data_IF_605865280774
#
_entry.id   IF_605865280774
#
_cell.length_a   1.000
_cell.length_b   1.000
_cell.length_c   1.000
_cell.angle_alpha   90.00
_cell.angle_beta   90.00
_cell.angle_gamma   90.00
#
_symmetry.space_group_name_H-M   'P 1'
#
loop_
_entity.id
_entity.type
_entity.pdbx_description
1 polymer ?
#
# COMPACT_ATOMS: atom_id res chain seq x y z
N UNK A 1 85.03 -0.05 5.79
CA UNK A 1 84.82 -0.58 6.21
C UNK A 1 83.67 -1.10 6.91
N UNK A 2 83.58 -2.85 6.80
CA UNK A 2 82.21 -3.84 7.29
C UNK A 2 81.25 -3.14 8.24
N UNK A 3 79.95 -3.40 7.62
CA UNK A 3 78.45 -3.95 9.02
C UNK A 3 78.03 -2.86 8.97
N UNK A 4 76.60 -2.38 9.13
CA UNK A 4 75.84 -3.91 9.62
C UNK A 4 74.30 -3.56 9.14
N UNK A 5 73.65 -5.17 8.67
CA UNK A 5 72.27 -4.82 8.35
C UNK A 5 71.46 -4.74 9.03
N UNK A 6 70.18 -4.07 9.21
CA UNK A 6 69.05 -4.14 9.99
C UNK A 6 68.14 -3.93 9.17
N UNK A 7 67.11 -4.90 8.49
CA UNK A 7 66.22 -4.83 7.99
C UNK A 7 65.14 -4.70 8.97
N UNK A 8 64.41 -4.39 9.43
CA UNK A 8 63.13 -4.70 10.07
C UNK A 8 61.59 -4.03 9.64
N UNK A 9 61.26 -5.39 9.33
CA UNK A 9 59.73 -5.07 8.98
C UNK A 9 58.89 -4.65 9.79
N UNK A 10 58.55 -3.40 9.22
CA UNK A 10 57.36 -2.49 9.36
C UNK A 10 56.07 -3.68 9.50
N UNK A 11 55.47 -4.19 10.59
CA UNK A 11 54.18 -4.93 10.46
C UNK A 11 53.40 -3.75 10.79
N UNK A 12 52.84 -3.27 10.01
CA UNK A 12 51.60 -2.34 10.09
C UNK A 12 50.69 -3.49 11.23
N UNK A 13 50.14 -3.39 12.25
CA UNK A 13 48.91 -4.29 13.24
C UNK A 13 47.71 -2.61 12.56
N UNK A 14 47.13 -3.15 11.51
CA UNK A 14 46.04 -2.85 11.46
C UNK A 14 44.89 -3.57 12.53
N UNK A 15 44.43 -3.09 13.54
CA UNK A 15 43.51 -3.35 14.09
C UNK A 15 42.17 -3.34 13.87
N UNK A 16 41.78 -3.87 12.54
CA UNK A 16 40.45 -4.00 12.41
C UNK A 16 40.00 -4.33 13.74
N UNK A 17 39.04 -3.78 14.06
CA UNK A 17 37.67 -3.41 15.24
C UNK A 17 36.64 -3.73 14.29
N UNK A 18 36.60 -5.25 13.95
CA UNK A 18 35.13 -5.56 13.50
C UNK A 18 34.28 -5.44 14.96
N UNK A 19 33.38 -4.47 15.04
CA UNK A 19 32.40 -4.35 14.81
C UNK A 19 31.36 -5.67 14.06
N UNK A 20 32.00 -6.79 14.64
CA UNK A 20 30.83 -7.82 15.12
C UNK A 20 29.46 -7.72 15.53
N UNK A 21 28.70 -6.79 15.21
CA UNK A 21 27.39 -7.19 15.03
C UNK A 21 26.61 -8.14 15.61
N UNK A 22 25.83 -8.36 16.27
CA UNK A 22 25.50 -10.05 16.79
C UNK A 22 24.79 -10.53 15.65
N UNK A 23 25.19 -11.43 15.16
CA UNK A 23 24.48 -12.23 14.01
C UNK A 23 22.69 -12.39 14.37
N UNK A 24 21.68 -12.09 13.14
CA UNK A 24 20.40 -12.08 13.32
C UNK A 24 20.05 -13.51 13.72
N UNK A 25 20.68 -14.48 13.72
CA UNK A 25 20.13 -15.69 14.45
C UNK A 25 20.52 -15.92 16.05
N UNK A 26 21.22 -15.30 16.25
CA UNK A 26 21.04 -15.22 18.12
C UNK A 26 20.06 -13.71 18.52
N UNK A 27 19.75 -13.08 17.65
CA UNK A 27 18.68 -12.50 18.02
C UNK A 27 17.26 -13.14 17.74
N UNK A 28 17.43 -13.86 17.26
CA UNK A 28 15.77 -14.51 16.86
C UNK A 28 15.56 -15.79 17.59
N UNK A 29 16.69 -16.20 18.23
CA UNK A 29 16.73 -17.24 19.12
C UNK A 29 16.65 -16.84 20.57
N UNK A 30 17.04 -15.33 20.85
CA UNK A 30 16.88 -14.61 21.96
C UNK A 30 15.59 -14.08 22.73
N UNK A 31 15.05 -13.65 20.51
CA UNK A 31 12.98 -13.68 21.04
C UNK A 31 11.92 -15.04 21.10
N UNK A 32 13.01 -15.94 21.15
CA UNK A 32 12.32 -17.07 21.29
C UNK A 32 11.99 -17.55 22.70
N UNK A 33 12.98 -17.12 23.61
CA UNK A 33 13.10 -18.36 24.86
C UNK A 33 12.82 -17.58 26.45
N UNK A 34 12.40 -15.94 26.26
CA UNK A 34 11.67 -15.49 27.55
C UNK A 34 10.68 -14.52 27.28
N UNK A 35 9.71 -14.67 26.72
CA UNK A 35 9.44 -13.40 26.85
C UNK A 35 7.49 -13.53 27.52
N UNK A 36 7.21 -13.42 28.96
CA UNK A 36 5.95 -13.48 28.78
C UNK A 36 4.90 -13.17 27.77
N UNK A 37 4.05 -13.46 26.71
CA UNK A 37 3.15 -13.52 25.75
C UNK A 37 2.38 -12.60 26.08
N UNK A 38 2.56 -11.72 26.87
CA UNK A 38 1.94 -9.91 26.85
C UNK A 38 1.35 -9.70 25.65
N UNK A 39 -0.35 -8.96 25.61
CA UNK A 39 -0.23 -8.39 24.32
C UNK A 39 0.38 -7.47 23.91
N UNK A 40 1.08 -6.53 25.04
CA UNK A 40 1.86 -5.58 24.57
C UNK A 40 3.20 -6.34 23.65
N UNK A 41 3.48 -7.14 24.14
CA UNK A 41 4.80 -7.80 23.25
C UNK A 41 4.50 -8.32 21.83
N UNK A 42 2.95 -9.25 21.76
CA UNK A 42 2.57 -9.77 20.65
C UNK A 42 1.96 -8.15 19.83
N UNK A 43 2.12 -7.42 19.93
CA UNK A 43 1.48 -6.53 19.46
C UNK A 43 2.78 -5.39 18.49
N UNK A 44 4.24 -5.91 19.80
CA UNK A 44 5.69 -4.91 19.27
C UNK A 44 6.20 -5.88 18.27
N UNK A 45 6.32 -6.82 18.23
CA UNK A 45 7.12 -8.06 17.55
C UNK A 45 5.81 -7.88 16.20
N UNK A 46 4.00 -7.42 15.95
CA UNK A 46 3.77 -7.58 14.79
C UNK A 46 4.07 -6.21 14.40
N UNK A 47 3.83 -5.46 15.08
CA UNK A 47 4.86 -4.10 14.22
C UNK A 47 6.21 -3.66 14.08
N UNK A 48 7.32 -4.73 14.52
CA UNK A 48 8.60 -4.67 13.83
C UNK A 48 8.21 -5.31 12.52
N UNK A 49 7.88 -6.71 12.34
CA UNK A 49 7.51 -7.46 11.50
C UNK A 49 6.79 -6.54 10.34
N UNK A 50 5.91 -5.63 10.03
CA UNK A 50 5.58 -4.66 9.39
C UNK A 50 6.27 -3.91 8.74
N UNK A 51 7.55 -3.13 10.27
CA UNK A 51 8.28 -2.24 9.63
C UNK A 51 9.48 -2.73 8.87
N UNK A 52 10.13 -3.92 9.02
CA UNK A 52 10.95 -4.97 8.53
C UNK A 52 10.37 -5.19 7.13
N UNK A 53 9.09 -5.75 6.89
CA UNK A 53 8.80 -5.79 5.47
C UNK A 53 8.73 -4.51 4.52
N UNK A 54 7.89 -3.56 5.08
CA UNK A 54 8.27 -2.38 4.62
C UNK A 54 9.62 -1.61 3.79
N UNK A 55 10.58 -1.81 4.79
CA UNK A 55 11.65 -1.48 4.19
C UNK A 55 12.47 -2.55 3.34
N UNK A 56 12.38 -3.80 3.36
CA UNK A 56 12.92 -4.62 2.71
C UNK A 56 12.69 -4.56 0.74
N UNK A 57 10.91 -3.94 1.17
CA UNK A 57 10.24 -3.72 -0.18
C UNK A 57 10.20 -1.89 -0.73
N UNK A 58 10.78 -1.08 0.12
CA UNK A 58 11.10 0.20 -0.16
C UNK A 58 9.79 0.75 -0.41
N UNK A 59 9.18 0.02 0.35
CA UNK A 59 7.49 1.10 0.95
C UNK A 59 7.68 1.86 1.68
N UNK A 60 7.58 3.39 1.49
CA UNK A 60 8.06 4.34 2.36
C UNK A 60 6.65 4.39 3.84
N UNK A 61 6.74 3.83 4.94
CA UNK A 61 5.97 4.52 6.11
C UNK A 61 6.14 5.69 6.26
N UNK A 62 4.97 6.52 6.14
CA UNK A 62 5.24 8.28 6.67
C UNK A 62 4.85 8.26 8.30
N UNK A 63 4.11 7.99 8.68
CA UNK A 63 3.59 7.81 10.18
C UNK A 63 2.23 6.61 10.63
N UNK A 64 2.73 6.48 11.42
CA UNK A 64 1.96 5.37 12.19
C UNK A 64 1.60 5.66 14.01
N UNK A 65 0.11 5.46 13.80
CA UNK A 65 -0.37 5.58 15.10
C UNK A 65 -1.23 4.70 15.63
N UNK A 66 -0.61 4.52 17.06
CA UNK A 66 -1.01 2.74 17.68
C UNK A 66 -2.54 3.32 18.39
N UNK A 67 -3.51 3.52 18.75
CA UNK A 67 -4.65 3.31 19.38
C UNK A 67 -4.47 3.05 20.73
N UNK A 68 -5.28 2.65 21.76
CA UNK A 68 -5.55 2.21 23.07
C UNK A 68 -5.86 0.93 22.82
N UNK A 69 -5.01 0.37 23.12
CA UNK A 69 -5.53 -1.71 22.89
C UNK A 69 -6.73 -1.95 24.41
N UNK A 70 -7.53 -2.93 23.40
CA UNK A 70 -8.79 -2.72 23.83
C UNK A 70 -9.31 -4.49 24.48
N UNK A 71 -8.77 -4.86 25.70
CA UNK A 71 -9.02 -6.10 26.01
C UNK A 71 -10.21 -6.84 26.65
N UNK A 72 -10.15 -7.96 26.13
CA UNK A 72 -11.06 -8.89 26.60
C UNK A 72 -10.69 -9.81 27.62
N UNK A 73 -11.51 -10.95 28.14
CA UNK A 73 -11.22 -12.04 28.67
C UNK A 73 -10.39 -13.43 27.76
N UNK A 74 -10.40 -12.77 26.49
CA UNK A 74 -10.02 -14.22 26.23
C UNK A 74 -9.36 -13.35 24.27
N UNK A 75 -9.52 -11.91 23.87
CA UNK A 75 -9.10 -11.94 23.10
C UNK A 75 -8.44 -10.32 23.10
N UNK A 76 -7.60 -9.99 22.58
CA UNK A 76 -7.64 -8.26 22.72
C UNK A 76 -7.10 -7.55 21.26
N UNK A 77 -7.35 -6.71 20.92
CA UNK A 77 -7.15 -6.12 19.54
C UNK A 77 -6.40 -4.44 19.85
N UNK A 78 -5.79 -3.51 19.02
CA UNK A 78 -5.09 -2.79 18.75
C UNK A 78 -5.63 -2.23 17.90
N UNK A 79 -6.16 -1.31 17.64
CA UNK A 79 -6.24 0.11 16.25
C UNK A 79 -5.05 0.57 15.86
N UNK A 80 -4.73 0.35 14.72
CA UNK A 80 -3.54 0.54 14.39
C UNK A 80 -4.07 1.84 12.63
N UNK A 81 -3.36 3.01 12.48
CA UNK A 81 -3.67 3.48 11.96
C UNK A 81 -1.82 3.67 11.25
N UNK A 82 -1.20 3.43 9.66
CA UNK A 82 -0.55 4.08 9.22
C UNK A 82 -0.38 4.29 7.85
N UNK A 83 -0.06 5.26 7.45
CA UNK A 83 0.11 6.02 6.53
C UNK A 83 1.43 5.86 5.56
N UNK A 84 1.15 5.97 4.32
CA UNK A 84 2.31 5.51 3.38
C UNK A 84 2.46 6.83 2.08
N UNK A 85 3.99 6.93 1.51
CA UNK A 85 4.32 7.89 0.58
C UNK A 85 4.47 6.65 -0.65
N UNK A 86 3.99 6.73 -1.39
CA UNK A 86 4.51 5.05 -2.43
C UNK A 86 3.39 5.43 -3.57
N UNK A 87 3.74 4.71 -4.74
CA UNK A 87 3.56 4.68 -6.03
C UNK A 87 2.63 3.48 -6.57
N UNK A 88 1.54 3.84 -7.51
CA UNK A 88 0.63 2.82 -8.07
C UNK A 88 1.35 1.18 -7.35
N UNK A 89 2.22 0.91 -8.18
CA UNK A 89 2.62 -0.16 -8.21
C UNK A 89 3.31 -1.00 -7.10
N UNK A 90 3.35 -0.02 -5.92
CA UNK A 90 3.97 -0.09 -4.26
C UNK A 90 2.39 -0.71 -3.50
N UNK A 91 1.02 -0.34 -3.95
CA UNK A 91 -0.28 -0.44 -3.28
C UNK A 91 -0.25 -1.91 -2.85
N UNK A 92 -0.23 -2.71 -4.07
CA UNK A 92 -0.19 -3.97 -3.45
C UNK A 92 0.78 -4.50 -2.50
N UNK A 93 2.09 -4.35 -2.37
CA UNK A 93 3.01 -4.62 -1.92
C UNK A 93 3.19 -4.38 -0.22
N UNK A 94 2.40 -2.91 -0.13
CA UNK A 94 2.16 -2.24 1.32
C UNK A 94 1.34 -3.64 1.87
N UNK A 95 0.30 -3.43 1.09
CA UNK A 95 -1.19 -4.86 1.39
C UNK A 95 -1.20 -5.90 1.74
N UNK A 96 -0.09 -6.44 1.08
CA UNK A 96 0.29 -7.81 1.02
C UNK A 96 1.27 -7.92 2.71
N UNK A 97 1.86 -6.97 3.36
CA UNK A 97 2.66 -6.91 4.61
C UNK A 97 1.90 -7.59 5.65
N UNK A 98 0.37 -7.24 5.61
CA UNK A 98 -1.14 -7.11 6.42
C UNK A 98 -1.08 -8.84 7.01
N UNK A 99 -1.04 -9.24 4.91
CA UNK A 99 -1.26 -10.87 5.33
C UNK A 99 -0.04 -11.60 5.99
N UNK A 100 1.32 -11.24 5.56
CA UNK A 100 2.31 -11.31 5.01
C UNK A 100 2.93 -11.94 6.89
N UNK A 101 2.93 -10.82 7.69
CA UNK A 101 2.41 -10.29 9.10
C UNK A 101 1.52 -11.78 9.90
N UNK A 102 0.50 -11.64 9.01
CA UNK A 102 -0.54 -12.37 9.75
C UNK A 102 -0.21 -13.95 9.83
N UNK A 103 -0.35 -14.21 10.83
CA UNK A 103 0.21 -16.19 11.15
C UNK A 103 0.35 -16.14 12.92
N UNK A 104 0.51 -17.47 12.90
CA UNK A 104 0.67 -17.97 14.38
C UNK A 104 0.10 -17.00 15.42
N UNK A 105 -0.03 -16.61 16.29
CA UNK A 105 -1.05 -15.74 17.54
C UNK A 105 -1.68 -14.87 17.11
N UNK A 106 -1.02 -13.76 16.03
CA UNK A 106 -1.60 -12.87 15.55
C UNK A 106 -2.30 -12.46 14.28
N UNK A 107 -3.34 -11.81 14.08
CA UNK A 107 -3.47 -11.24 12.49
C UNK A 107 -3.78 -10.10 12.65
N UNK A 108 -3.44 -9.54 11.55
CA UNK A 108 -3.40 -7.92 11.10
C UNK A 108 -4.47 -7.93 10.37
N UNK A 109 -5.54 -6.60 10.45
CA UNK A 109 -6.84 -7.59 9.80
C UNK A 109 -7.36 -5.76 9.23
N UNK A 110 -6.84 -5.20 7.69
CA UNK A 110 -6.95 -3.82 7.50
C UNK A 110 -8.76 -3.71 7.47
N UNK A 111 -8.80 -2.40 8.05
CA UNK A 111 -10.48 -2.17 8.18
C UNK A 111 -10.85 -1.05 6.88
N UNK A 112 -9.89 -0.45 6.73
CA UNK A 112 -10.58 0.83 5.48
C UNK A 112 -8.70 0.83 4.96
N UNK A 113 -8.78 1.52 3.83
CA UNK A 113 -7.84 1.90 3.24
C UNK A 113 -8.48 3.37 2.19
N UNK A 114 -7.36 3.92 2.50
CA UNK A 114 -7.93 5.21 1.56
C UNK A 114 -5.94 5.90 0.73
N UNK A 115 -6.15 6.18 -0.48
CA UNK A 115 -5.37 6.19 -1.18
C UNK A 115 -5.70 7.71 -1.89
N UNK A 116 -4.83 8.87 -1.71
CA UNK A 116 -5.01 9.97 -2.59
C UNK A 116 -4.12 10.15 -3.36
N UNK A 117 -3.81 10.93 -4.83
CA UNK A 117 -3.31 11.80 -5.55
C UNK A 117 -2.15 12.80 -4.70
N UNK A 118 -0.72 12.72 -4.61
CA UNK A 118 -0.10 13.81 -3.95
C UNK A 118 -0.01 15.38 -4.84
N UNK A 119 0.06 16.04 -4.14
CA UNK A 119 0.34 17.09 -5.47
C UNK A 119 2.01 17.00 -5.67
N UNK A 120 3.06 16.08 -5.09
CA UNK A 120 4.52 15.57 -5.74
C UNK A 120 4.18 14.34 -6.75
N UNK A 121 4.96 14.43 -7.59
CA UNK A 121 5.32 13.97 -8.15
C UNK A 121 7.04 13.35 -8.26
N UNK A 122 7.30 12.02 -8.80
CA UNK A 122 8.56 11.69 -8.79
C UNK A 122 9.50 12.58 -10.41
N UNK A 123 10.85 12.27 -10.35
CA UNK A 123 11.46 12.94 -11.15
C UNK A 123 10.77 12.69 -12.68
N UNK A 124 10.70 11.34 -12.93
CA UNK A 124 10.24 11.10 -14.16
C UNK A 124 8.62 11.65 -14.52
N UNK A 125 8.01 12.30 -13.37
CA UNK A 125 6.40 12.35 -13.84
C UNK A 125 5.56 11.37 -13.45
N UNK A 126 5.51 10.40 -12.58
CA UNK A 126 4.70 9.46 -11.75
C UNK A 126 4.39 10.06 -10.88
N UNK A 127 2.75 10.33 -10.73
CA UNK A 127 2.52 10.67 -9.30
C UNK A 127 2.84 9.60 -8.35
N UNK A 128 3.41 10.68 -6.87
CA UNK A 128 3.08 10.15 -5.82
C UNK A 128 1.88 9.69 -5.33
N UNK A 129 1.68 9.05 -4.26
CA UNK A 129 -0.18 8.91 -3.97
C UNK A 129 0.25 8.63 -2.09
N UNK A 130 -0.75 9.34 -1.57
CA UNK A 130 -0.49 9.44 -0.15
C UNK A 130 -1.99 7.93 0.29
N UNK A 131 -0.95 6.82 1.19
CA UNK A 131 -1.94 6.31 1.19
C UNK A 131 -2.14 6.12 2.76
N UNK A 132 -3.25 5.47 3.45
CA UNK A 132 -3.58 5.56 4.96
C UNK A 132 -4.04 3.98 5.10
N UNK A 133 -3.91 3.75 5.83
CA UNK A 133 -4.73 2.25 6.45
C UNK A 133 -4.75 1.82 7.30
N UNK A 134 -6.47 1.67 7.93
CA UNK A 134 -6.63 1.33 9.01
C UNK A 134 -6.27 -0.25 9.13
N UNK A 135 -6.23 -0.65 10.00
CA UNK A 135 -6.18 -1.79 10.18
C UNK A 135 -6.31 -2.25 11.91
N UNK A 136 -6.44 -3.45 12.38
CA UNK A 136 -6.81 -3.86 13.78
C UNK A 136 -5.54 -5.05 13.78
N UNK A 137 -4.58 -5.20 14.66
CA UNK A 137 -4.38 -6.19 15.15
C UNK A 137 -4.60 -6.96 16.14
N UNK A 138 -5.10 -8.27 15.60
CA UNK A 138 -5.48 -8.85 17.30
C UNK A 138 -5.01 -10.35 17.49
N UNK A 139 -5.43 -11.01 18.53
CA UNK A 139 -5.16 -12.37 18.58
C UNK A 139 -6.11 -13.38 18.43
N UNK A 140 -7.52 -12.49 17.97
CA UNK A 140 -8.75 -13.86 17.13
C UNK A 140 -7.99 -14.37 16.05
N UNK A 141 -7.30 -15.55 16.11
CA UNK A 141 -6.55 -15.74 14.66
C UNK A 141 -8.00 -17.14 14.32
N UNK A 142 -8.64 -17.30 14.82
CA UNK A 142 -9.87 -17.92 14.30
C UNK A 142 -10.86 -17.51 13.71
N UNK A 143 -10.86 -15.88 13.20
CA UNK A 143 -11.33 -15.21 12.15
C UNK A 143 -10.80 -15.22 10.78
N UNK A 144 -9.49 -16.05 10.61
CA UNK A 144 -8.88 -16.02 9.22
C UNK A 144 -8.40 -14.86 8.60
N UNK A 145 -7.38 -14.07 7.76
CA UNK A 145 -7.28 -13.35 7.44
C UNK A 145 -7.95 -12.79 6.55
N UNK A 146 -8.80 -11.43 6.42
CA UNK A 146 -9.77 -11.30 4.97
C UNK A 146 -8.92 -10.21 3.74
N UNK A 147 -8.39 -11.23 2.99
CA UNK A 147 -7.83 -10.52 1.81
C UNK A 147 -9.07 -9.92 0.69
N UNK A 148 -10.56 -9.54 1.02
CA UNK A 148 -11.09 -8.63 0.00
C UNK A 148 -10.64 -7.80 -0.31
N UNK A 149 -9.84 -6.79 0.59
CA UNK A 149 -9.28 -5.49 0.41
C UNK A 149 -7.95 -5.05 -0.50
N UNK A 150 -7.13 -6.46 -0.68
CA UNK A 150 -5.71 -7.03 -1.56
C UNK A 150 -6.46 -7.23 -2.93
N UNK A 151 -7.56 -7.91 -3.17
CA UNK A 151 -8.41 -8.42 -4.20
C UNK A 151 -8.81 -7.20 -4.94
N UNK A 152 -9.28 -6.80 -4.40
CA UNK A 152 -9.72 -5.20 -4.39
C UNK A 152 -9.01 -4.55 -5.06
N UNK A 153 -8.18 -4.09 -4.84
CA UNK A 153 -6.80 -3.33 -5.31
C UNK A 153 -6.07 -3.92 -6.38
N UNK A 154 -5.66 -5.52 -6.10
CA UNK A 154 -5.67 -6.02 -7.58
C UNK A 154 -6.58 -5.99 -8.70
N UNK A 155 -7.72 -6.29 -8.57
CA UNK A 155 -8.57 -5.97 -9.53
C UNK A 155 -8.82 -3.98 -9.88
N UNK A 156 -8.79 -3.44 -9.20
CA UNK A 156 -8.92 -1.82 -9.54
C UNK A 156 -7.43 -1.68 -10.74
N UNK A 157 -6.20 -2.40 -9.98
CA UNK A 157 -5.19 -2.19 -10.87
C UNK A 157 -5.50 -2.34 -12.70
N UNK A 158 -6.20 -3.42 -12.39
CA UNK A 158 -6.86 -3.84 -14.20
C UNK A 158 -7.44 -3.23 -14.97
N UNK A 159 -8.33 -1.89 -14.15
CA UNK A 159 -8.99 -1.67 -14.86
C UNK A 159 -9.02 0.28 -15.09
N UNK A 160 -8.03 0.46 -13.76
CA UNK A 160 -7.55 1.60 -13.58
C UNK A 160 -5.97 2.27 -13.43
N UNK A 161 -6.40 3.52 -13.15
CA UNK A 161 -4.68 3.93 -12.51
C UNK A 161 -5.22 5.35 -11.88
N UNK A 162 -4.05 5.39 -11.04
CA UNK A 162 -3.93 7.45 -10.20
C UNK A 162 -3.40 7.91 -11.51
N UNK A 163 -2.68 7.10 -13.01
CA UNK A 163 -1.51 8.18 -13.50
C UNK A 163 -2.93 9.03 -14.66
N UNK A 164 -2.37 10.47 -14.78
CA UNK A 164 -3.47 11.11 -15.51
C UNK A 164 -3.08 11.11 -17.34
N UNK A 165 -4.48 10.10 -17.42
CA UNK A 165 -4.35 9.72 -18.90
C UNK A 165 -5.09 10.56 -19.71
N UNK A 166 -4.15 11.82 -20.02
CA UNK A 166 -4.11 12.81 -21.27
C UNK A 166 -3.41 12.50 -22.51
N UNK A 167 -4.21 12.16 -23.61
CA UNK A 167 -3.93 11.99 -24.65
C UNK A 167 -4.13 13.86 -25.61
N UNK A 168 -2.93 13.86 -25.82
CA UNK A 168 -2.54 15.02 -26.60
C UNK A 168 -3.50 14.78 -27.77
N UNK A 169 -4.34 16.11 -28.08
CA UNK A 169 -5.09 15.99 -29.73
C UNK A 169 -4.80 14.54 -30.76
N UNK A 170 -5.62 13.69 -30.79
CA UNK A 170 -6.24 13.16 -30.84
C UNK A 170 -8.18 13.23 -31.60
N UNK A 171 -8.63 13.68 -32.07
CA UNK A 171 -10.11 13.11 -32.10
C UNK A 171 -10.50 12.10 -31.93
N UNK A 172 -11.80 12.51 -31.49
CA UNK A 172 -12.68 11.33 -30.53
C UNK A 172 -12.75 10.46 -31.63
N UNK A 173 -12.23 8.92 -30.96
CA UNK A 173 -12.19 7.84 -31.92
C UNK A 173 -13.44 7.30 -32.50
N UNK A 174 -13.55 7.10 -33.86
CA UNK A 174 -14.94 6.81 -34.56
C UNK A 174 -15.50 5.42 -33.73
N UNK A 175 -16.77 5.63 -33.57
CA UNK A 175 -17.48 4.88 -32.52
C UNK A 175 -17.11 3.42 -32.84
N UNK A 176 -16.64 2.56 -33.74
CA UNK A 176 -16.60 1.52 -34.12
C UNK A 176 -15.22 0.90 -33.48
N UNK A 177 -14.28 1.83 -32.52
CA UNK A 177 -13.22 1.13 -32.24
C UNK A 177 -12.57 1.45 -30.51
N UNK A 178 -13.96 1.91 -29.88
CA UNK A 178 -13.98 2.05 -28.49
C UNK A 178 -13.55 0.94 -27.76
N UNK A 179 -13.73 -0.23 -28.29
CA UNK A 179 -13.57 -1.76 -27.27
C UNK A 179 -11.98 -1.32 -27.19
N UNK A 180 -10.88 -0.75 -28.13
CA UNK A 180 -9.86 -0.91 -28.13
C UNK A 180 -8.95 -0.26 -27.14
N UNK A 181 -9.61 0.99 -26.57
CA UNK A 181 -8.93 2.10 -25.67
C UNK A 181 -10.11 2.20 -24.07
N UNK A 182 -10.13 1.17 -23.88
CA UNK A 182 -11.24 0.69 -22.62
C UNK A 182 -9.76 0.84 -21.84
N UNK A 183 -10.36 1.60 -20.93
CA UNK A 183 -9.91 2.63 -19.46
C UNK A 183 -9.12 3.17 -19.85
N UNK A 184 -8.46 3.67 -20.91
CA UNK A 184 -7.47 4.70 -21.54
C UNK A 184 -7.35 6.22 -21.05
N UNK A 185 -8.46 6.61 -21.07
CA UNK A 185 -8.69 7.72 -20.58
C UNK A 185 -9.53 8.31 -19.49
N UNK A 186 -9.78 7.65 -18.27
CA UNK A 186 -10.88 7.99 -17.31
C UNK A 186 -9.28 7.45 -16.05
N UNK A 187 -8.64 8.21 -15.20
CA UNK A 187 -8.04 7.90 -14.04
C UNK A 187 -8.78 8.70 -12.58
N UNK A 188 -8.05 7.82 -11.50
CA UNK A 188 -8.52 8.18 -10.38
C UNK A 188 -7.57 8.91 -9.07
N UNK A 189 -8.45 9.92 -8.78
CA UNK A 189 -7.02 10.95 -7.64
C UNK A 189 -7.75 10.52 -6.59
N UNK A 190 -8.70 9.85 -6.07
CA UNK A 190 -9.09 9.53 -4.57
C UNK A 190 -9.62 8.38 -4.86
N UNK A 191 -9.34 7.16 -3.77
CA UNK A 191 -10.15 5.68 -3.89
C UNK A 191 -9.94 5.92 -2.53
N UNK A 192 -11.10 5.07 -1.50
CA UNK A 192 -11.71 4.85 -0.27
C UNK A 192 -12.20 3.48 -0.26
N UNK A 193 -12.16 2.81 0.26
CA UNK A 193 -12.84 1.44 1.08
C UNK A 193 -12.79 1.29 2.34
N UNK A 194 -14.09 1.46 2.32
CA UNK A 194 -14.15 1.10 4.14
C UNK A 194 -14.44 -0.23 4.79
N UNK A 195 -14.52 -0.84 6.24
CA UNK A 195 -14.65 -1.44 6.57
C UNK A 195 -16.10 -2.57 6.35
N UNK A 196 -16.83 -1.52 5.98
CA UNK A 196 -18.38 -2.18 5.37
C UNK A 196 -18.27 -2.32 4.33
N UNK A 197 -17.19 -2.31 3.52
CA UNK A 197 -17.02 -2.56 1.59
C UNK A 197 -17.66 -1.31 0.79
N UNK A 198 -17.71 -0.64 1.80
CA UNK A 198 -18.10 1.09 0.91
C UNK A 198 -17.27 1.66 0.24
N UNK A 199 -17.53 1.76 -1.16
CA UNK A 199 -16.32 2.42 -2.24
C UNK A 199 -16.76 3.98 -2.69
N UNK A 200 -15.82 4.38 -2.03
CA UNK A 200 -15.63 5.76 -3.04
C UNK A 200 -14.61 6.13 -3.67
N UNK A 201 -14.82 7.06 -5.00
CA UNK A 201 -13.88 6.81 -6.19
C UNK A 201 -14.26 8.28 -6.38
N UNK A 202 -13.48 9.34 -6.75
CA UNK A 202 -13.25 10.30 -7.34
C UNK A 202 -12.49 10.73 -8.53
N UNK A 203 -12.80 10.72 -9.72
CA UNK A 203 -11.41 10.60 -10.76
C UNK A 203 -11.90 11.70 -11.89
N UNK A 204 -10.92 11.93 -13.07
CA UNK A 204 -11.37 12.30 -14.19
C UNK A 204 -11.42 11.40 -15.44
N UNK A 205 -11.97 12.17 -16.02
CA UNK A 205 -12.24 11.51 -17.69
C UNK A 205 -12.43 12.52 -18.70
N UNK A 206 -11.60 11.83 -19.89
CA UNK A 206 -11.58 12.99 -21.34
C UNK A 206 -13.21 13.08 -21.38
N UNK A 207 -13.74 12.10 -21.54
CA UNK A 207 -15.45 12.41 -21.74
C UNK A 207 -16.18 11.60 -21.14
N UNK A 208 -17.74 12.06 -20.97
CA UNK A 208 -18.82 11.46 -20.12
C UNK A 208 -18.92 9.81 -20.34
N UNK A 209 -18.98 9.18 -21.47
CA UNK A 209 -19.35 8.09 -21.79
C UNK A 209 -17.92 7.30 -21.48
N UNK A 210 -16.43 7.90 -21.15
CA UNK A 210 -15.52 6.85 -20.59
C UNK A 210 -16.24 6.21 -18.46
N UNK A 211 -16.79 7.50 -18.31
CA UNK A 211 -16.64 7.04 -16.71
C UNK A 211 -17.81 5.73 -17.08
N UNK A 212 -18.77 5.41 -17.66
CA UNK A 212 -19.87 4.52 -17.84
C UNK A 212 -19.23 3.41 -18.06
N UNK A 213 -18.23 3.53 -18.90
CA UNK A 213 -17.47 2.40 -19.77
C UNK A 213 -16.83 1.72 -17.94
N UNK A 214 -16.12 3.09 -17.69
CA UNK A 214 -15.53 2.52 -16.65
C UNK A 214 -16.28 1.71 -15.43
N UNK A 215 -17.34 2.24 -14.69
CA UNK A 215 -18.37 1.67 -14.05
C UNK A 215 -18.25 0.22 -14.85
N UNK A 216 -18.60 -0.31 -15.53
CA UNK A 216 -18.60 -1.64 -16.15
C UNK A 216 -17.85 -2.53 -16.20
N UNK A 217 -16.41 -1.82 -16.68
CA UNK A 217 -15.28 -2.32 -16.61
C UNK A 217 -14.69 -3.31 -15.19
N UNK A 218 -15.43 -2.23 -13.20
CA UNK A 218 -15.31 -2.59 -12.62
C UNK A 218 -15.85 -3.52 -11.88
N UNK A 219 -17.25 -3.30 -12.60
CA UNK A 219 -18.43 -4.63 -12.48
C UNK A 219 -18.24 -5.84 -13.43
N UNK A 220 -17.24 -5.91 -14.10
CA UNK A 220 -16.93 -7.22 -15.05
C UNK A 220 -15.72 -7.90 -14.01
N UNK A 221 -15.31 -7.13 -13.27
CA UNK A 221 -13.97 -7.97 -12.31
C UNK A 221 -14.96 -8.73 -11.16
N UNK A 222 -15.75 -8.61 -10.57
CA UNK A 222 -16.77 -9.52 -9.90
C UNK A 222 -16.61 -8.97 -8.18
N UNK A 223 -15.40 -7.97 -8.42
CA UNK A 223 -14.32 -7.79 -7.11
C UNK A 223 -16.00 -6.75 -6.68
N UNK A 224 -16.31 -5.95 -7.72
CA UNK A 224 -16.96 -4.97 -7.15
C UNK A 224 -18.49 -5.11 -7.36
N UNK A 225 -19.63 -4.56 -7.03
CA UNK A 225 -20.83 -4.54 -6.85
C UNK A 225 -21.66 -2.75 -6.75
N UNK A 226 -22.55 -2.72 -7.17
CA UNK A 226 -23.56 -1.93 -7.40
C UNK A 226 -22.61 -0.35 -7.48
N UNK A 227 -22.14 -0.34 -8.79
CA UNK A 227 -21.25 0.73 -9.02
C UNK A 227 -22.31 1.55 -9.70
N UNK A 228 -22.36 3.33 -8.44
CA UNK A 228 -23.13 4.41 -9.53
C UNK A 228 -22.26 5.67 -9.40
N UNK A 229 -22.75 6.50 -10.93
CA UNK A 229 -22.08 7.92 -10.78
C UNK A 229 -23.14 8.64 -9.74
N UNK A 230 -22.44 9.19 -8.87
CA UNK A 230 -22.62 10.17 -8.09
C UNK A 230 -22.74 11.61 -8.12
N UNK A 231 -21.71 11.75 -8.88
CA UNK A 231 -21.90 13.57 -9.67
C UNK A 231 -20.79 13.55 -10.61
N UNK A 232 -20.84 14.32 -11.74
CA UNK A 232 -19.90 14.37 -12.45
C UNK A 232 -20.11 16.43 -12.78
N UNK A 233 -19.20 16.96 -13.10
CA UNK A 233 -18.92 18.19 -13.60
C UNK A 233 -17.62 18.39 -14.37
N UNK A 234 -17.96 19.24 -15.33
CA UNK A 234 -17.05 19.79 -16.02
C UNK A 234 -15.41 20.83 -15.45
N UNK A 235 -14.04 20.27 -15.75
CA UNK A 235 -13.43 20.99 -15.11
C UNK A 235 -12.22 20.98 -16.41
N UNK A 236 -11.15 21.30 -15.72
CA UNK A 236 -9.46 21.30 -16.52
C UNK A 236 -8.54 21.09 -15.71
N UNK A 237 -8.03 20.14 -16.34
CA UNK A 237 -6.67 19.22 -16.08
C UNK A 237 -5.45 19.50 -16.84
N UNK A 238 -4.20 20.00 -16.29
CA UNK A 238 -3.12 20.84 -17.25
C UNK A 238 -3.79 21.56 -18.55
N UNK A 239 -4.82 22.15 -18.52
CA UNK A 239 -5.20 22.74 -19.22
C UNK A 239 -6.16 22.13 -20.23
N UNK A 240 -6.41 21.17 -20.11
CA UNK A 240 -7.26 20.34 -21.03
C UNK A 240 -8.92 20.14 -20.38
N UNK A 241 -9.54 20.40 -21.08
CA UNK A 241 -10.89 20.15 -20.57
C UNK A 241 -10.96 18.72 -20.24
N UNK A 242 -11.66 18.55 -19.10
CA UNK A 242 -12.01 17.03 -18.91
C UNK A 242 -13.46 16.70 -18.06
N UNK A 243 -14.07 15.52 -17.07
CA UNK A 243 -15.03 15.73 -16.57
C UNK A 243 -14.48 15.04 -15.09
N UNK A 244 -14.74 15.74 -14.38
CA UNK A 244 -14.40 15.30 -12.88
C UNK A 244 -15.51 14.28 -12.55
N UNK A 245 -15.35 13.42 -11.99
CA UNK A 245 -16.54 12.50 -11.33
C UNK A 245 -16.24 11.79 -10.08
N UNK A 246 -17.98 11.41 -9.19
CA UNK A 246 -17.64 10.60 -8.14
C UNK A 246 -17.99 9.55 -8.30
N UNK A 247 -18.03 8.35 -8.09
CA UNK A 247 -18.54 6.97 -7.88
C UNK A 247 -18.61 6.74 -6.66
N UNK A 248 -20.02 6.09 -6.43
CA UNK A 248 -19.77 4.82 -5.27
C UNK A 248 -20.06 3.64 -5.53
N UNK A 249 -19.65 2.83 -4.48
CA UNK A 249 -20.04 1.50 -4.84
C UNK A 249 -19.73 0.30 -3.59
N UNK A 250 -19.82 -0.58 -3.57
CA UNK A 250 -19.31 -1.49 -2.82
C UNK A 250 -18.68 -2.82 -3.89
N UNK A 251 -17.39 -3.40 -2.70
CA UNK A 251 -16.82 -4.45 -3.05
C UNK A 251 -17.81 -5.58 -2.83
N UNK A 252 -17.46 -6.80 -3.89
CA UNK A 252 -18.56 -7.95 -3.49
C UNK A 252 -17.45 -8.61 -2.27
N UNK A 253 -18.20 -9.72 -1.21
CA UNK A 253 -17.98 -10.41 -0.46
C UNK A 253 -17.53 -11.57 -0.70
#
# INVERSE_FOLDING_TARGET
MKKSKFLRFILCLTIAIAFAAPSQATEIDAINQVQAETPLVLTRIMLDLHLSYFERNAVRLMDMRVSPMIVSESHFEVPVEMGFMLTQNQIPLALAAFEESSGGKMIASPRAVTVSVSAESKPDGTPLLSMTVLATLHNNVKAGYNSSLKQAFEAFSKVTTFTPQITGKKEPAPENNAEATAGKSAWISNLRIDSDLRLQITGYAQEARMINQLCREFEKTGVYSEMWLSSMTRNVYNKHPVMRFDIIGRVSN
#
